data_IF_961363046027
#
_entry.id   IF_961363046027
#
_cell.length_a   1.000
_cell.length_b   1.000
_cell.length_c   1.000
_cell.angle_alpha   90.00
_cell.angle_beta   90.00
_cell.angle_gamma   90.00
#
_symmetry.space_group_name_H-M   'P 1'
#
loop_
_entity.id
_entity.type
_entity.pdbx_description
1 polymer ?
#
# COMPACT_ATOMS: atom_id res chain seq x y z
N UNK A 1 17.75 -36.84 -4.08
CA UNK A 1 17.96 -35.37 -5.19
C UNK A 1 16.72 -34.20 -4.54
N UNK A 2 17.63 -33.68 -3.72
CA UNK A 2 17.15 -32.67 -2.97
C UNK A 2 17.20 -31.51 -3.45
N UNK A 3 16.00 -31.21 -4.13
CA UNK A 3 15.66 -29.87 -5.24
C UNK A 3 15.77 -28.38 -4.33
N UNK A 4 17.01 -28.27 -4.38
CA UNK A 4 16.86 -26.70 -3.79
C UNK A 4 16.12 -26.17 -4.30
N UNK A 5 15.25 -24.96 -3.67
CA UNK A 5 14.60 -23.89 -3.99
C UNK A 5 15.75 -22.70 -3.86
N UNK A 6 15.49 -22.32 -5.53
CA UNK A 6 16.09 -21.51 -5.68
C UNK A 6 15.07 -20.26 -4.96
N UNK A 7 15.70 -19.31 -3.99
CA UNK A 7 14.87 -18.11 -3.50
C UNK A 7 15.62 -16.98 -4.39
N UNK A 8 14.73 -16.46 -4.98
CA UNK A 8 14.47 -15.46 -5.78
C UNK A 8 14.94 -13.99 -5.24
N UNK A 9 16.46 -14.16 -5.55
CA UNK A 9 16.68 -13.12 -4.91
C UNK A 9 16.28 -11.59 -4.82
N UNK A 10 15.58 -11.23 -4.72
CA UNK A 10 14.89 -9.92 -4.48
C UNK A 10 15.06 -9.26 -3.68
N UNK A 11 16.42 -8.45 -3.40
CA UNK A 11 16.54 -7.39 -2.15
C UNK A 11 14.93 -7.05 -1.89
N UNK A 12 15.04 -7.26 -0.58
CA UNK A 12 13.55 -6.37 -0.05
C UNK A 12 13.67 -4.82 0.11
N UNK A 13 12.97 -4.25 -0.64
CA UNK A 13 12.90 -2.69 -0.36
C UNK A 13 13.23 -1.89 0.29
N UNK A 14 13.48 -0.64 0.16
CA UNK A 14 13.56 -0.09 1.53
C UNK A 14 12.31 0.28 2.21
N UNK A 15 12.23 0.78 3.52
CA UNK A 15 11.07 0.30 4.29
C UNK A 15 9.98 1.95 4.00
N UNK A 16 8.67 1.92 3.71
CA UNK A 16 8.14 3.46 3.86
C UNK A 16 8.46 4.40 4.60
N UNK A 17 8.94 4.72 5.29
CA UNK A 17 9.74 5.69 6.73
C UNK A 17 10.83 6.12 5.88
N UNK A 18 11.94 5.23 5.03
CA UNK A 18 13.17 5.47 4.85
C UNK A 18 13.20 6.09 3.76
N UNK A 19 12.10 5.90 2.82
CA UNK A 19 12.39 6.69 1.22
C UNK A 19 11.29 7.63 1.62
N UNK A 20 10.54 7.97 2.65
CA UNK A 20 9.06 9.05 2.75
C UNK A 20 9.07 9.30 4.58
N UNK A 21 10.26 9.80 4.96
CA UNK A 21 10.51 10.11 6.90
C UNK A 21 9.40 11.09 6.87
N UNK A 22 9.35 11.31 7.92
CA UNK A 22 7.76 12.11 8.67
C UNK A 22 6.49 11.47 7.62
N UNK A 23 6.67 10.28 7.11
CA UNK A 23 4.94 10.13 6.55
C UNK A 23 4.85 9.10 6.79
N UNK A 24 3.48 8.62 6.76
CA UNK A 24 2.41 7.54 6.90
C UNK A 24 1.63 7.57 5.80
N UNK A 25 0.71 5.93 5.38
CA UNK A 25 -0.21 5.38 4.70
C UNK A 25 -1.17 5.75 5.51
N UNK A 26 -2.45 6.43 4.83
CA UNK A 26 -3.56 7.07 5.64
C UNK A 26 -4.70 6.49 3.99
N UNK A 27 -5.76 5.97 4.66
CA UNK A 27 -6.74 5.88 3.78
C UNK A 27 -8.44 6.32 3.70
N UNK A 28 -8.52 7.35 2.55
CA UNK A 28 -9.27 8.08 2.94
C UNK A 28 -10.67 6.76 2.40
N UNK A 29 -11.97 6.80 3.20
CA UNK A 29 -13.37 5.53 2.63
C UNK A 29 -13.75 6.59 2.20
N UNK A 30 -14.55 6.09 0.95
CA UNK A 30 -15.44 6.60 -0.21
C UNK A 30 -16.48 5.71 0.30
N UNK A 31 -17.82 5.58 -0.56
CA UNK A 31 -18.79 4.95 -0.10
C UNK A 31 -19.62 4.77 -1.93
N UNK A 32 -19.16 4.14 -3.01
CA UNK A 32 -19.94 4.21 -4.30
C UNK A 32 -20.35 2.51 -4.47
N UNK A 33 -22.05 2.95 -4.33
CA UNK A 33 -22.88 2.05 -4.42
C UNK A 33 -23.10 1.41 -3.15
N UNK A 34 -23.34 0.06 -2.94
CA UNK A 34 -22.83 -1.23 -2.00
C UNK A 34 -21.43 -1.10 -1.12
N UNK A 35 -20.46 -0.56 -2.34
CA UNK A 35 -19.37 -0.55 -1.82
C UNK A 35 -18.75 0.43 -0.90
N UNK A 36 -17.85 0.30 -0.02
CA UNK A 36 -16.82 0.90 0.79
C UNK A 36 -15.17 0.96 0.15
N UNK A 37 -15.19 2.03 -0.45
CA UNK A 37 -13.76 2.01 -1.11
C UNK A 37 -12.50 2.72 0.05
N UNK A 38 -11.61 2.10 -0.28
CA UNK A 38 -10.82 2.61 0.72
C UNK A 38 -9.18 3.26 0.08
N UNK A 39 -9.30 4.17 -0.39
CA UNK A 39 -8.19 5.27 -1.19
C UNK A 39 -7.29 5.86 -0.70
N UNK A 40 -5.81 4.93 -0.96
CA UNK A 40 -4.82 5.50 -0.39
C UNK A 40 -4.36 7.05 -0.58
N UNK A 41 -3.88 7.59 0.73
CA UNK A 41 -3.25 9.11 0.32
C UNK A 41 -2.28 8.95 1.34
N UNK A 42 -0.78 9.65 1.22
CA UNK A 42 0.31 9.12 2.29
C UNK A 42 0.08 10.46 2.91
N UNK A 43 0.35 10.72 4.16
CA UNK A 43 0.11 11.93 5.21
C UNK A 43 1.66 12.35 5.89
N UNK A 44 1.86 14.02 5.38
CA UNK A 44 2.82 13.70 5.62
C UNK A 44 2.75 14.96 7.21
N UNK A 45 3.65 14.76 8.17
CA UNK A 45 3.98 15.68 8.84
C UNK A 45 4.96 16.87 8.75
N UNK A 46 4.34 17.77 9.36
CA UNK A 46 5.08 18.84 8.98
C UNK A 46 5.78 19.58 10.70
N UNK A 47 6.83 20.61 10.29
CA UNK A 47 6.88 20.96 11.72
C UNK A 47 6.32 22.26 12.16
N UNK A 48 6.63 22.47 13.40
CA UNK A 48 5.84 24.27 13.50
C UNK A 48 4.34 24.24 14.00
N UNK A 49 3.67 23.76 15.01
CA UNK A 49 2.28 22.75 14.98
C UNK A 49 1.26 23.22 13.61
N UNK A 50 2.09 23.43 12.36
CA UNK A 50 1.64 22.99 11.14
C UNK A 50 0.20 22.06 11.09
N UNK A 51 -0.67 22.02 10.28
CA UNK A 51 -1.28 20.44 10.04
C UNK A 51 -0.74 19.79 9.09
N UNK A 52 -0.62 18.37 9.13
CA UNK A 52 -0.26 17.41 7.98
C UNK A 52 -0.82 17.58 6.73
N UNK A 53 -0.06 17.51 5.79
CA UNK A 53 -0.49 17.42 4.42
C UNK A 53 -0.81 16.31 3.62
N UNK A 54 -2.00 16.12 3.07
CA UNK A 54 -1.88 14.43 2.71
C UNK A 54 -1.94 14.58 0.74
N UNK A 55 -1.01 14.02 0.69
CA UNK A 55 -0.72 13.75 -0.63
C UNK A 55 -1.44 12.34 -1.36
N UNK A 56 -0.83 12.54 -2.79
CA UNK A 56 -1.59 11.32 -3.97
C UNK A 56 -0.70 10.14 -3.34
N UNK A 57 -0.70 9.12 -3.35
CA UNK A 57 0.07 7.39 -2.90
C UNK A 57 0.01 6.69 -3.64
N UNK A 58 1.19 6.13 -4.51
CA UNK A 58 1.08 5.44 -5.29
C UNK A 58 2.23 3.95 -5.14
N UNK A 59 2.35 3.75 -3.64
CA UNK A 59 3.49 3.22 -3.48
C UNK A 59 2.93 1.42 -3.06
N UNK A 60 1.78 1.67 -3.26
CA UNK A 60 0.28 0.23 -2.73
C UNK A 60 1.11 -0.59 -1.53
N UNK A 61 0.24 -1.49 -1.18
CA UNK A 61 1.12 -2.17 -0.13
C UNK A 61 1.42 -2.88 0.22
N UNK A 62 2.52 -2.84 1.36
CA UNK A 62 3.82 -2.96 2.00
C UNK A 62 3.78 -3.97 2.58
N UNK A 63 5.25 -4.34 2.58
CA UNK A 63 4.94 -5.95 3.26
C UNK A 63 4.47 -7.26 3.13
N UNK A 64 4.12 -7.09 1.56
CA UNK A 64 3.79 -8.71 1.23
C UNK A 64 4.74 -9.16 0.32
N UNK A 65 3.99 -10.74 0.83
CA UNK A 65 4.96 -12.16 -0.07
C UNK A 65 4.66 -11.70 -1.39
N UNK A 66 5.53 -11.63 -2.23
CA UNK A 66 5.92 -11.33 -3.63
C UNK A 66 4.90 -12.77 -4.51
N UNK A 67 5.43 -14.04 -3.54
CA UNK A 67 4.85 -15.23 -4.31
C UNK A 67 3.57 -15.02 -4.33
N UNK A 68 2.60 -14.81 -3.60
CA UNK A 68 1.54 -14.72 -2.95
C UNK A 68 0.44 -13.49 -3.97
N UNK A 69 1.07 -12.32 -4.55
CA UNK A 69 0.78 -11.42 -5.38
C UNK A 69 0.12 -10.25 -4.50
N UNK A 70 -0.43 -9.38 -4.98
CA UNK A 70 -0.85 -8.41 -4.19
C UNK A 70 -2.40 -8.95 -4.20
N UNK A 71 -3.64 -8.28 -2.90
CA UNK A 71 -4.64 -8.66 -2.72
C UNK A 71 -5.72 -7.83 -3.99
N UNK A 72 -6.61 -8.50 -4.16
CA UNK A 72 -7.60 -8.55 -5.16
C UNK A 72 -8.83 -7.59 -4.86
N UNK A 73 -8.74 -6.37 -4.72
CA UNK A 73 -9.48 -5.99 -3.94
C UNK A 73 -10.78 -5.67 -4.41
N UNK A 74 -10.50 -5.63 -5.74
CA UNK A 74 -11.78 -5.17 -7.35
C UNK A 74 -12.61 -6.77 -7.50
N UNK A 75 -12.13 -7.77 -7.00
CA UNK A 75 -12.69 -9.02 -7.32
C UNK A 75 -14.08 -8.73 -6.93
N UNK A 76 -15.34 -8.50 -6.18
CA UNK A 76 -16.35 -8.34 -6.36
C UNK A 76 -17.16 -7.50 -6.95
N UNK A 77 -16.84 -6.05 -7.26
CA UNK A 77 -16.90 -5.17 -8.08
C UNK A 77 -16.57 -5.61 -9.71
N UNK A 78 -15.43 -6.66 -9.85
CA UNK A 78 -15.57 -6.70 -11.10
C UNK A 78 -17.23 -8.22 -11.50
N UNK A 79 -16.95 -8.81 -10.43
CA UNK A 79 -17.83 -9.96 -10.80
C UNK A 79 -19.16 -9.59 -10.55
N UNK A 80 -20.08 -8.21 -10.17
CA UNK A 80 -20.90 -7.85 -10.33
C UNK A 80 -21.51 -7.03 -11.21
N UNK A 81 -20.12 -6.59 -12.63
CA UNK A 81 -20.63 -5.84 -13.47
C UNK A 81 -21.44 -6.75 -14.67
#
# INVERSE_FOLDING_TARGET
>A
MSQSKTQSGALPLESFETSFPSSHKIFQEVQHGPWTLRVPKRRIHLSGDEPPLDVYDTTGPQGLDVTLGAPALRRDWIEAR
#
